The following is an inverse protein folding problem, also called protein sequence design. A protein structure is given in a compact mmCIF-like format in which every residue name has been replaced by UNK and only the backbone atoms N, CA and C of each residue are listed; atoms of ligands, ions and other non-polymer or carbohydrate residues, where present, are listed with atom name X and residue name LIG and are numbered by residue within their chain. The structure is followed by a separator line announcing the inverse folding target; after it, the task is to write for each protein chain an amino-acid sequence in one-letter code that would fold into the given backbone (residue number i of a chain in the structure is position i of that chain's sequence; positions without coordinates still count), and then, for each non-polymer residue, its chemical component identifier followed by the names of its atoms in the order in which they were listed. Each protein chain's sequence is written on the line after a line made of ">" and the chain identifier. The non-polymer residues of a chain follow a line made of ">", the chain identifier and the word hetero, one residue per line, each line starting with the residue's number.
data_IF_121076322979
#
_entry.id   IF_121076322979
#
_cell.length_a   1.000
_cell.length_b   1.000
_cell.length_c   1.000
_cell.angle_alpha   90.00
_cell.angle_beta   90.00
_cell.angle_gamma   90.00
#
_symmetry.space_group_name_H-M   'P 1'
#
loop_
_entity.id
_entity.type
_entity.pdbx_description
1 polymer ?
#
# COMPACT_ATOMS: atom_id res chain seq x y z
N UNK A 1 -14.48 -24.82 -40.09
CA UNK A 1 -14.12 -25.48 -38.87
C UNK A 1 -14.47 -25.03 -37.93
N UNK A 2 -15.54 -25.76 -37.25
CA UNK A 2 -16.92 -24.88 -36.37
C UNK A 2 -15.70 -25.12 -34.87
N UNK A 3 -15.27 -23.91 -34.06
CA UNK A 3 -15.05 -24.02 -32.63
C UNK A 3 -16.17 -24.09 -31.98
N UNK A 4 -16.53 -25.38 -31.84
CA UNK A 4 -17.64 -26.19 -30.32
C UNK A 4 -16.89 -25.59 -29.06
N UNK A 5 -17.12 -24.96 -28.41
CA UNK A 5 -16.68 -23.49 -26.97
C UNK A 5 -17.55 -24.61 -26.41
N UNK A 6 -17.07 -26.05 -25.64
CA UNK A 6 -17.49 -26.97 -24.83
C UNK A 6 -17.45 -26.12 -23.39
N UNK A 7 -18.62 -25.48 -23.49
CA UNK A 7 -19.04 -24.81 -22.09
C UNK A 7 -19.77 -26.06 -20.75
N UNK A 8 -18.61 -26.61 -19.89
CA UNK A 8 -18.74 -26.91 -19.33
C UNK A 8 -19.87 -26.51 -18.29
N UNK A 9 -20.96 -27.20 -18.32
CA UNK A 9 -22.19 -26.57 -17.25
C UNK A 9 -21.51 -26.66 -16.06
N UNK A 10 -21.39 -25.82 -15.06
CA UNK A 10 -21.01 -25.90 -13.57
C UNK A 10 -22.36 -26.11 -13.31
N UNK A 11 -22.27 -27.63 -12.78
CA UNK A 11 -24.08 -28.19 -12.10
C UNK A 11 -23.26 -27.94 -10.84
N UNK A 12 -24.38 -26.96 -10.24
CA UNK A 12 -24.82 -26.83 -8.71
C UNK A 12 -25.51 -27.42 -8.03
N UNK A 13 -25.23 -28.45 -6.98
CA UNK A 13 -25.97 -29.26 -6.22
C UNK A 13 -26.77 -30.22 -7.16
N UNK A 14 -25.91 -30.41 -8.36
CA UNK A 14 -26.65 -31.76 -9.07
C UNK A 14 -27.24 -30.60 -10.48
N UNK A 15 -27.51 -29.48 -10.50
CA UNK A 15 -28.72 -28.93 -10.95
C UNK A 15 -28.03 -27.89 -11.86
N UNK A 16 -28.28 -27.58 -13.00
CA UNK A 16 -28.35 -26.65 -13.88
C UNK A 16 -28.17 -24.83 -13.36
N UNK A 17 -27.34 -24.01 -13.47
CA UNK A 17 -27.55 -23.04 -13.04
C UNK A 17 -29.04 -22.42 -13.02
N UNK A 18 -29.38 -22.51 -14.09
CA UNK A 18 -30.80 -21.91 -14.53
C UNK A 18 -31.99 -22.66 -13.55
N UNK A 19 -31.88 -23.77 -13.79
CA UNK A 19 -32.90 -24.83 -12.80
C UNK A 19 -32.72 -25.02 -11.43
N UNK A 20 -31.85 -23.97 -10.76
CA UNK A 20 -31.58 -24.05 -9.63
C UNK A 20 -32.47 -23.51 -8.73
N UNK A 21 -33.40 -24.32 -7.88
CA UNK A 21 -33.99 -23.24 -6.79
C UNK A 21 -33.57 -22.82 -5.70
N UNK A 22 -32.76 -21.41 -5.71
CA UNK A 22 -31.92 -20.47 -4.79
C UNK A 22 -33.18 -20.20 -3.33
N UNK A 23 -32.99 -21.09 -2.27
CA UNK A 23 -33.62 -20.82 -0.65
C UNK A 23 -33.61 -19.35 -0.53
N UNK A 24 -34.18 -18.74 0.10
CA UNK A 24 -33.88 -17.43 0.53
C UNK A 24 -32.79 -17.18 1.30
N UNK A 25 -32.27 -18.10 2.16
CA UNK A 25 -31.23 -17.86 2.92
C UNK A 25 -29.65 -18.41 1.91
N UNK A 26 -30.22 -19.27 0.73
CA UNK A 26 -28.89 -19.13 -0.35
C UNK A 26 -28.34 -18.07 -0.48
N UNK A 27 -29.69 -17.21 -1.24
CA UNK A 27 -29.77 -15.48 -1.93
C UNK A 27 -28.99 -14.66 -0.91
N UNK A 28 -29.63 -14.72 0.50
CA UNK A 28 -28.47 -13.73 1.51
C UNK A 28 -26.84 -14.12 1.47
N UNK A 29 -26.64 -15.88 1.42
CA UNK A 29 -25.27 -15.67 1.18
C UNK A 29 -24.57 -15.19 0.24
N UNK A 30 -24.92 -15.71 -0.81
CA UNK A 30 -24.54 -15.18 -2.57
C UNK A 30 -24.05 -13.69 -2.47
N UNK A 31 -25.06 -12.72 -2.20
CA UNK A 31 -25.78 -11.24 -1.55
C UNK A 31 -24.51 -10.50 -1.28
N UNK A 32 -24.15 -11.13 0.05
CA UNK A 32 -23.02 -11.02 1.42
C UNK A 32 -21.83 -11.11 0.62
N UNK A 33 -21.41 -12.45 -0.24
CA UNK A 33 -20.37 -12.87 -0.91
C UNK A 33 -20.18 -11.70 -1.93
N UNK A 34 -21.03 -11.55 -3.48
CA UNK A 34 -20.70 -10.23 -3.91
C UNK A 34 -20.18 -9.23 -3.13
N UNK A 35 -21.20 -9.07 -2.46
CA UNK A 35 -20.44 -7.44 -1.28
C UNK A 35 -19.16 -7.20 -0.90
N UNK A 36 -19.03 -8.28 0.07
CA UNK A 36 -17.94 -8.94 0.96
C UNK A 36 -16.67 -9.40 -0.15
N UNK A 37 -16.94 -10.11 -0.59
CA UNK A 37 -15.95 -10.68 -1.29
C UNK A 37 -15.11 -9.91 -2.83
N UNK A 38 -16.05 -10.07 -3.36
CA UNK A 38 -16.23 -9.47 -5.42
C UNK A 38 -16.18 -8.00 -5.19
N UNK A 39 -16.77 -7.43 -4.28
CA UNK A 39 -16.70 -6.15 -4.21
C UNK A 39 -15.11 -5.82 -3.22
N UNK A 40 -14.33 -6.45 -2.49
CA UNK A 40 -13.03 -6.31 -2.44
C UNK A 40 -12.24 -6.69 -3.19
N UNK A 41 -12.01 -7.48 -4.08
CA UNK A 41 -11.21 -8.10 -4.59
C UNK A 41 -11.52 -6.77 -6.02
N UNK A 42 -12.12 -6.65 -6.18
CA UNK A 42 -12.79 -5.30 -7.57
C UNK A 42 -12.32 -4.20 -7.04
N UNK A 43 -12.40 -3.41 -5.63
CA UNK A 43 -11.53 -2.44 -5.20
C UNK A 43 -10.10 -2.58 -4.84
N UNK A 44 -9.58 -3.98 -4.43
CA UNK A 44 -8.27 -3.90 -4.49
C UNK A 44 -7.48 -4.10 -5.51
N UNK A 45 -8.40 -4.64 -6.63
CA UNK A 45 -7.84 -4.84 -7.65
C UNK A 45 -7.44 -3.25 -8.54
N UNK A 46 -8.70 -2.81 -8.65
CA UNK A 46 -8.64 -1.10 -8.65
C UNK A 46 -7.28 0.04 -8.15
N UNK A 47 -7.39 -0.63 -6.75
CA UNK A 47 -6.39 0.37 -5.86
C UNK A 47 -5.26 0.05 -6.20
N UNK A 48 -4.56 -1.49 -6.52
CA UNK A 48 -3.54 -1.51 -7.06
C UNK A 48 -3.09 -1.57 -8.44
N UNK A 49 -4.24 -1.23 -9.35
CA UNK A 49 -3.81 -1.00 -10.22
C UNK A 49 -3.75 0.86 -10.67
N UNK A 50 -4.28 1.32 -10.14
CA UNK A 50 -4.49 2.56 -9.70
C UNK A 50 -2.92 3.30 -9.35
N UNK A 51 -2.71 2.65 -8.27
CA UNK A 51 -1.36 3.20 -7.79
C UNK A 51 -0.31 2.24 -8.34
N UNK A 52 0.13 1.51 -9.31
CA UNK A 52 0.81 0.69 -10.51
C UNK A 52 0.63 1.84 -11.28
N UNK A 53 -0.37 2.31 -12.13
CA UNK A 53 -0.39 3.80 -12.78
C UNK A 53 0.39 5.01 -12.36
N UNK A 54 -0.01 5.10 -11.28
CA UNK A 54 0.73 6.24 -10.74
C UNK A 54 2.18 6.39 -10.17
N UNK A 55 2.73 5.05 -9.85
CA UNK A 55 3.84 4.78 -9.89
C UNK A 55 4.37 4.45 -11.09
N UNK A 56 4.15 4.23 -12.50
CA UNK A 56 4.63 4.71 -13.44
C UNK A 56 4.64 6.01 -13.94
N UNK A 57 3.85 6.53 -13.92
CA UNK A 57 4.08 7.81 -13.99
C UNK A 57 5.05 9.00 -13.51
N UNK A 58 5.27 8.04 -11.86
CA UNK A 58 6.37 9.03 -11.32
C UNK A 58 7.57 8.38 -11.76
N UNK A 59 7.88 7.55 -12.50
CA UNK A 59 8.82 7.60 -13.43
C UNK A 59 9.10 7.58 -14.39
N UNK A 60 8.09 8.93 -14.99
CA UNK A 60 8.57 10.08 -16.27
C UNK A 60 9.81 10.69 -16.40
N UNK A 61 10.60 10.70 -16.98
CA UNK A 61 11.94 11.71 -16.30
C UNK A 61 11.73 12.46 -16.08
N UNK A 62 10.67 13.74 -16.30
CA UNK A 62 10.25 14.87 -15.13
C UNK A 62 10.30 14.34 -13.37
N UNK A 63 9.89 13.39 -13.14
CA UNK A 63 9.54 13.16 -11.88
C UNK A 63 10.90 12.04 -11.78
N UNK A 64 11.98 11.82 -11.80
CA UNK A 64 13.40 10.96 -11.56
C UNK A 64 13.84 11.90 -10.38
N UNK A 65 13.86 13.08 -11.10
CA UNK A 65 14.60 14.14 -10.02
C UNK A 65 13.78 14.08 -8.14
N UNK A 66 12.36 14.05 -8.61
CA UNK A 66 11.80 13.99 -7.30
C UNK A 66 11.62 13.05 -6.81
N UNK A 67 11.44 11.53 -7.33
CA UNK A 67 11.83 10.05 -6.92
C UNK A 67 13.61 10.28 -6.42
N UNK A 68 14.83 10.51 -6.66
CA UNK A 68 16.06 10.43 -6.22
C UNK A 68 15.95 10.99 -4.55
N UNK A 69 15.07 12.69 -4.40
CA UNK A 69 15.07 13.29 -3.46
C UNK A 69 14.58 12.25 -2.20
N UNK A 70 13.45 11.17 -2.84
CA UNK A 70 12.63 10.53 -1.44
C UNK A 70 13.54 9.64 -1.29
N UNK A 71 14.05 9.02 -2.25
CA UNK A 71 15.13 7.85 -2.08
C UNK A 71 16.07 8.43 -0.40
N UNK A 72 16.95 9.18 -1.34
CA UNK A 72 18.16 9.83 -0.29
C UNK A 72 17.42 10.37 0.92
N UNK A 73 16.07 11.05 1.48
CA UNK A 73 15.44 11.67 2.36
C UNK A 73 14.71 10.16 3.45
N UNK A 74 14.82 9.03 2.46
CA UNK A 74 13.91 7.83 3.12
C UNK A 74 15.23 7.09 3.94
N UNK A 75 16.44 7.01 2.79
CA UNK A 75 18.25 6.75 3.68
C UNK A 75 18.57 7.49 4.55
N UNK A 76 18.31 8.61 4.34
CA UNK A 76 18.67 9.34 5.83
C UNK A 76 18.12 9.13 7.16
N UNK A 77 16.44 8.97 6.62
CA UNK A 77 15.62 9.01 8.04
C UNK A 77 15.96 7.38 8.26
N UNK A 78 15.85 6.34 7.64
CA UNK A 78 16.85 5.07 7.77
C UNK A 78 18.05 5.14 8.81
N UNK A 79 19.40 5.99 8.59
CA UNK A 79 20.02 6.02 8.86
C UNK A 79 20.03 6.34 10.26
N UNK A 80 19.61 7.44 10.67
CA UNK A 80 19.10 8.14 12.07
C UNK A 80 18.21 6.68 12.77
N UNK A 81 17.10 6.35 11.99
CA UNK A 81 16.58 5.42 13.07
C UNK A 81 17.63 4.14 13.29
N UNK A 82 18.35 3.53 12.61
CA UNK A 82 19.74 2.89 13.16
C UNK A 82 20.40 3.32 13.78
N UNK A 83 20.92 4.40 13.85
CA UNK A 83 21.61 4.71 14.91
C UNK A 83 20.88 5.58 16.25
N UNK A 84 20.23 5.69 16.22
CA UNK A 84 18.98 5.84 17.51
C UNK A 84 18.99 4.49 17.80
N UNK A 85 18.37 3.56 17.24
CA UNK A 85 18.30 1.99 17.72
C UNK A 85 19.81 1.71 18.50
N UNK A 86 20.70 2.16 17.86
CA UNK A 86 22.28 1.68 18.44
C UNK A 86 22.69 2.42 19.61
N UNK A 87 22.30 3.67 20.04
CA UNK A 87 22.44 4.64 20.88
C UNK A 87 21.30 4.44 22.01
N UNK A 88 19.87 3.61 21.66
CA UNK A 88 18.96 3.46 22.62
C UNK A 88 19.85 2.18 23.56
N UNK A 89 19.95 2.50 24.32
CA UNK A 89 20.57 0.83 24.88
C UNK A 89 19.66 -0.15 25.81
N UNK A 90 20.18 -0.43 26.41
CA UNK A 90 19.22 -2.18 27.09
C UNK A 90 17.90 -1.08 27.06
N UNK A 91 16.57 -1.50 26.55
CA UNK A 91 15.36 -1.05 27.28
C UNK A 91 14.82 -1.23 29.05
N UNK A 92 15.40 -1.98 29.37
CA UNK A 92 15.48 -2.42 30.87
C UNK A 92 16.39 -2.29 31.68
N UNK A 93 17.03 -1.94 31.64
CA UNK A 93 18.26 -1.45 32.30
C UNK A 93 18.06 -0.09 33.04
N UNK A 94 17.16 -0.25 34.60
CA UNK A 94 16.63 0.57 34.85
C UNK A 94 17.85 2.25 35.85
N UNK A 95 18.80 1.60 35.68
CA UNK A 95 20.05 2.53 35.96
C UNK A 95 20.52 3.20 34.81
N UNK A 96 19.80 3.53 34.08
CA UNK A 96 20.07 4.44 32.59
C UNK A 96 19.33 5.74 33.22
N UNK A 97 20.04 6.95 32.96
CA UNK A 97 19.60 7.99 33.11
C UNK A 97 18.22 8.53 32.08
N UNK A 98 16.51 8.52 32.14
CA UNK A 98 15.84 8.96 31.49
C UNK A 98 16.38 10.23 30.34
N UNK A 99 16.25 9.59 28.96
CA UNK A 99 16.83 9.84 27.74
C UNK A 99 16.23 10.57 27.10
N UNK A 100 15.43 12.02 27.13
CA UNK A 100 13.87 12.02 26.00
C UNK A 100 14.52 11.96 24.68
N UNK A 101 13.61 11.75 23.71
CA UNK A 101 13.73 11.85 22.66
C UNK A 101 14.00 13.35 21.62
N UNK A 102 13.93 14.07 22.63
CA UNK A 102 13.82 15.51 22.25
C UNK A 102 14.90 15.81 20.88
N UNK A 103 16.59 15.69 20.93
CA UNK A 103 17.58 15.90 20.11
C UNK A 103 16.84 14.60 18.83
N UNK A 104 16.44 13.85 19.15
CA UNK A 104 16.18 13.08 17.91
C UNK A 104 15.20 13.58 16.61
N UNK A 105 13.88 13.94 17.69
CA UNK A 105 12.71 15.08 17.08
C UNK A 105 12.76 16.16 16.40
N UNK A 106 14.04 17.14 16.93
CA UNK A 106 14.21 18.20 16.34
C UNK A 106 15.03 17.22 15.19
N UNK A 107 16.37 16.71 15.16
CA UNK A 107 17.15 16.24 13.98
C UNK A 107 16.15 15.77 12.77
N UNK A 108 15.34 15.00 13.40
CA UNK A 108 14.15 14.63 12.21
C UNK A 108 12.97 15.49 11.58
N UNK A 109 12.60 16.70 12.47
CA UNK A 109 12.26 17.53 12.22
C UNK A 109 12.68 18.71 11.26
N UNK A 110 14.30 18.77 11.26
CA UNK A 110 14.69 19.73 10.32
C UNK A 110 14.94 18.96 8.75
N UNK A 111 15.56 17.54 8.75
CA UNK A 111 15.76 17.14 8.01
C UNK A 111 14.36 16.85 7.46
N UNK A 112 13.24 17.08 7.53
CA UNK A 112 11.96 16.92 6.86
C UNK A 112 11.64 17.96 6.38
N UNK A 113 11.79 19.17 6.67
CA UNK A 113 11.47 20.17 6.72
C UNK A 113 12.16 20.94 5.59
N UNK A 114 13.70 20.68 5.50
CA UNK A 114 14.72 21.15 4.37
C UNK A 114 14.46 19.88 2.92
N UNK A 115 13.87 18.75 3.32
CA UNK A 115 12.85 17.74 2.24
C UNK A 115 12.15 18.09 1.80
N UNK A 116 11.13 18.87 2.59
CA UNK A 116 10.02 19.33 1.49
C UNK A 116 10.41 20.83 0.75
N UNK A 117 11.17 21.05 1.75
CA UNK A 117 11.12 22.83 0.73
C UNK A 117 12.00 22.64 -0.61
N UNK A 118 12.88 21.40 -0.58
CA UNK A 118 13.76 20.63 -1.63
C UNK A 118 12.02 20.30 -2.69
N UNK A 119 11.60 19.52 -2.48
CA UNK A 119 10.50 19.05 -2.91
C UNK A 119 9.69 20.14 -4.09
N UNK A 120 9.26 21.38 -2.74
CA UNK A 120 8.52 22.22 -3.68
C UNK A 120 9.33 22.94 -4.21
N UNK A 121 10.35 23.25 -4.52
CA UNK A 121 11.35 23.75 -5.28
C UNK A 121 11.53 22.95 -6.48
N UNK A 122 11.17 21.62 -7.00
CA UNK A 122 11.48 20.44 -7.45
C UNK A 122 10.13 20.93 -7.83
N UNK A 123 8.77 20.48 -7.49
CA UNK A 123 8.06 20.52 -8.76
C UNK A 123 7.27 22.43 -8.50
N UNK A 124 7.75 22.96 -8.50
CA UNK A 124 7.52 24.46 -9.00
C UNK A 124 8.29 24.81 -9.96
N UNK A 125 9.74 24.20 -9.90
CA UNK A 125 10.54 24.16 -11.38
C UNK A 125 10.20 23.23 -12.43
N UNK A 126 9.56 22.12 -11.81
CA UNK A 126 9.14 21.29 -13.28
C UNK A 126 8.10 21.43 -14.02
#
# INVERSE_FOLDING_TARGET
>A
MNLTITRRHRLYRGHRARSLNITEEELVEVRARERTFDGAYWRTAMKAFSMGMIILRLFTRSFYKIGIVFVAFGMTILGIAVLRRKAAGDVFDQRQPFQTAGFWVMITTLITTIAYIVLLILIVRL
#
